data_IF_156430239934
#
_entry.id   IF_156430239934
#
_cell.length_a   1.000
_cell.length_b   1.000
_cell.length_c   1.000
_cell.angle_alpha   90.00
_cell.angle_beta   90.00
_cell.angle_gamma   90.00
#
_symmetry.space_group_name_H-M   'P 1'
#
loop_
_entity.id
_entity.type
_entity.pdbx_description
1 polymer ?
#
# COMPACT_ATOMS: atom_id res chain seq x y z
N UNK A 1 -14.58 15.78 -9.81
CA UNK A 1 -13.98 15.00 -8.81
C UNK A 1 -15.08 14.69 -8.02
N UNK A 2 -15.27 13.58 -8.41
CA UNK A 2 -15.95 12.68 -7.04
C UNK A 2 -16.13 12.76 -5.47
N UNK A 3 -16.93 12.85 -5.03
CA UNK A 3 -16.30 13.15 -3.10
C UNK A 3 -16.39 11.35 -2.43
N UNK A 4 -17.47 10.80 -3.29
CA UNK A 4 -17.97 9.24 -2.71
C UNK A 4 -17.42 8.24 -3.61
N UNK A 5 -16.53 7.54 -2.61
CA UNK A 5 -15.82 5.81 -3.68
C UNK A 5 -16.32 4.66 -2.73
N UNK A 6 -16.12 3.73 -2.91
CA UNK A 6 -16.73 2.64 -2.43
C UNK A 6 -15.21 1.68 -2.28
N UNK A 7 -14.32 1.67 -1.61
CA UNK A 7 -13.27 0.26 -1.09
C UNK A 7 -13.38 -0.76 -0.76
N UNK A 8 -12.50 -1.36 -1.15
CA UNK A 8 -12.34 -3.18 -0.41
C UNK A 8 -10.75 -3.07 -0.23
N UNK A 9 -10.55 -3.57 0.83
CA UNK A 9 -9.72 -4.00 0.67
C UNK A 9 -9.69 -5.45 1.26
N UNK A 10 -8.99 -6.62 0.99
CA UNK A 10 -8.51 -8.13 1.36
C UNK A 10 -7.03 -8.01 2.18
N UNK A 11 -7.72 -8.61 3.44
CA UNK A 11 -6.81 -9.89 4.64
C UNK A 11 -6.63 -11.07 3.35
N UNK A 12 -5.29 -11.27 3.20
CA UNK A 12 -5.33 -12.03 1.98
C UNK A 12 -4.14 -13.39 2.78
N UNK A 13 -4.51 -14.44 3.28
CA UNK A 13 -3.67 -15.26 3.36
C UNK A 13 -3.13 -16.08 1.81
N UNK A 14 -1.64 -16.00 1.62
CA UNK A 14 -0.88 -15.98 0.34
C UNK A 14 -0.34 -17.62 0.81
N UNK A 15 -0.59 -18.41 -0.07
CA UNK A 15 0.29 -19.47 0.05
C UNK A 15 1.59 -19.28 -0.80
N UNK A 16 2.46 -19.43 0.15
CA UNK A 16 3.56 -19.16 -0.22
C UNK A 16 4.11 -20.05 -1.48
N UNK A 17 4.98 -19.09 -2.29
CA UNK A 17 5.50 -19.75 -3.61
C UNK A 17 4.50 -20.24 -4.64
N UNK A 18 2.49 -20.34 -4.56
CA UNK A 18 2.01 -20.66 -5.18
C UNK A 18 1.09 -19.61 -5.90
N UNK A 19 2.04 -19.27 -6.60
CA UNK A 19 1.66 -18.17 -7.45
C UNK A 19 0.08 -18.11 -8.24
N UNK A 20 0.29 -19.26 -9.21
CA UNK A 20 -0.65 -19.57 -9.96
C UNK A 20 -2.37 -19.68 -9.12
N UNK A 21 -2.41 -20.46 -7.64
CA UNK A 21 -3.27 -20.43 -7.21
C UNK A 21 -3.68 -19.60 -6.23
N UNK A 22 -2.81 -18.35 -6.15
CA UNK A 22 -3.02 -17.17 -5.09
C UNK A 22 -3.45 -15.99 -6.29
N UNK A 23 -3.16 -16.26 -7.87
CA UNK A 23 -3.77 -15.29 -9.09
C UNK A 23 -5.26 -15.48 -8.66
N UNK A 24 -5.35 -17.01 -9.36
CA UNK A 24 -6.97 -17.42 -9.09
C UNK A 24 -7.77 -16.98 -7.92
N UNK A 25 -7.14 -16.78 -6.81
CA UNK A 25 -7.96 -16.08 -5.68
C UNK A 25 -7.98 -14.60 -5.98
N UNK A 26 -6.89 -13.84 -5.81
CA UNK A 26 -6.75 -12.50 -6.51
C UNK A 26 -8.16 -12.12 -7.45
N UNK A 27 -8.13 -13.04 -8.07
CA UNK A 27 -9.10 -12.54 -9.76
C UNK A 27 -10.65 -12.92 -8.85
N UNK A 28 -10.30 -13.81 -8.34
CA UNK A 28 -11.91 -13.64 -7.85
C UNK A 28 -12.37 -13.56 -6.36
N UNK A 29 -11.65 -12.58 -5.75
CA UNK A 29 -11.30 -11.24 -4.89
C UNK A 29 -11.96 -10.03 -5.74
N UNK A 30 -11.70 -9.84 -7.02
CA UNK A 30 -11.88 -8.63 -7.60
C UNK A 30 -13.30 -8.85 -8.30
N UNK A 31 -13.89 -10.20 -8.86
CA UNK A 31 -15.11 -10.27 -9.16
C UNK A 31 -16.13 -10.08 -7.81
N UNK A 32 -15.43 -10.56 -6.76
CA UNK A 32 -16.40 -10.43 -5.95
C UNK A 32 -16.65 -8.50 -5.55
N UNK A 33 -15.45 -8.12 -5.53
CA UNK A 33 -15.38 -6.70 -4.86
C UNK A 33 -16.32 -6.02 -6.05
N UNK A 34 -16.08 -6.15 -7.15
CA UNK A 34 -17.21 -5.54 -8.90
C UNK A 34 -18.81 -6.15 -8.16
N UNK A 35 -18.99 -6.73 -7.75
CA UNK A 35 -20.18 -7.49 -7.33
C UNK A 35 -20.68 -7.29 -6.20
N UNK A 36 -20.12 -6.14 -5.25
CA UNK A 36 -20.46 -5.36 -4.52
C UNK A 36 -20.74 -4.23 -4.49
N UNK A 37 -20.18 -3.52 -5.72
CA UNK A 37 -20.35 -2.19 -6.06
C UNK A 37 -19.01 -1.51 -5.63
N UNK A 38 -18.02 -1.98 -5.44
CA UNK A 38 -16.29 -1.58 -5.03
C UNK A 38 -16.25 -0.67 -6.25
N UNK A 39 -15.62 0.37 -6.42
CA UNK A 39 -14.55 0.91 -7.39
C UNK A 39 -13.20 0.69 -7.35
N UNK A 40 -12.97 0.34 -5.90
CA UNK A 40 -11.62 -0.09 -5.38
C UNK A 40 -11.04 -1.46 -5.01
N UNK A 41 -10.38 -2.26 -5.36
CA UNK A 41 -9.91 -3.50 -4.36
C UNK A 41 -8.79 -3.28 -4.18
N UNK A 42 -8.28 -3.71 -2.87
CA UNK A 42 -6.38 -3.57 -2.71
C UNK A 42 -5.97 -5.24 -2.06
N UNK A 43 -4.40 -5.41 -2.83
CA UNK A 43 -4.44 -6.54 -1.82
C UNK A 43 -3.17 -6.48 -0.95
N UNK A 44 -2.36 -7.25 -0.44
CA UNK A 44 -1.32 -7.19 0.22
C UNK A 44 -0.23 -6.51 -0.44
N UNK A 45 0.72 -6.37 0.15
CA UNK A 45 2.34 -6.36 -0.25
C UNK A 45 2.41 -8.10 -0.80
N UNK A 46 3.00 -8.64 -1.34
CA UNK A 46 3.53 -9.89 -1.77
C UNK A 46 2.20 -11.08 -2.27
N UNK A 47 1.11 -10.30 -2.09
CA UNK A 47 -0.36 -11.56 -2.20
C UNK A 47 -0.17 -12.29 -3.55
N UNK A 48 0.61 -12.45 -4.47
CA UNK A 48 0.71 -12.90 -5.46
C UNK A 48 1.87 -14.37 -4.99
N UNK A 49 2.46 -13.98 -4.26
CA UNK A 49 3.66 -15.28 -4.15
C UNK A 49 3.92 -15.35 -2.76
N UNK A 50 3.77 -14.89 -2.11
CA UNK A 50 3.56 -15.15 -0.40
C UNK A 50 5.18 -14.30 -0.36
N UNK A 51 5.17 -13.35 1.22
CA UNK A 51 6.36 -12.56 1.34
C UNK A 51 7.66 -13.20 2.25
N UNK A 52 7.49 -14.17 3.05
CA UNK A 52 9.06 -14.38 3.43
C UNK A 52 10.00 -14.94 2.72
N UNK A 53 11.25 -14.96 3.13
CA UNK A 53 11.93 -15.10 2.38
C UNK A 53 13.17 -16.45 2.81
N UNK A 54 13.75 -16.80 1.81
CA UNK A 54 14.84 -18.19 2.65
C UNK A 54 15.92 -17.38 2.48
N UNK A 55 16.57 -17.60 4.04
CA UNK A 55 17.35 -16.85 4.13
C UNK A 55 18.62 -17.50 4.03
N UNK A 56 18.65 -18.83 4.14
CA UNK A 56 19.73 -19.69 3.42
C UNK A 56 19.87 -20.07 2.06
N UNK A 57 19.41 -19.32 1.77
CA UNK A 57 19.80 -19.64 0.16
C UNK A 57 20.36 -18.44 -0.56
N UNK A 58 21.54 -18.61 -1.88
CA UNK A 58 21.77 -17.50 -2.97
C UNK A 58 20.44 -16.90 -3.73
N UNK A 59 20.50 -15.48 -3.62
CA UNK A 59 19.38 -14.72 -4.25
C UNK A 59 18.92 -15.08 -5.56
N UNK A 60 19.79 -16.02 -6.29
CA UNK A 60 19.25 -16.48 -7.84
C UNK A 60 18.01 -17.68 -7.07
N UNK A 61 18.60 -18.50 -6.18
CA UNK A 61 17.77 -19.47 -5.91
C UNK A 61 16.14 -18.95 -4.78
N UNK A 62 16.03 -18.15 -4.61
CA UNK A 62 15.00 -17.73 -3.62
C UNK A 62 13.94 -17.30 -4.51
N UNK A 63 12.20 -17.84 -3.79
CA UNK A 63 11.35 -17.87 -4.47
C UNK A 63 10.76 -16.53 -5.07
N UNK A 64 11.48 -15.58 -4.39
CA UNK A 64 10.97 -13.87 -4.98
C UNK A 64 11.86 -14.23 -6.60
N UNK A 65 13.03 -14.31 -6.19
CA UNK A 65 13.68 -14.58 -7.67
C UNK A 65 12.88 -14.86 -9.43
N UNK A 66 12.90 -16.29 -8.32
CA UNK A 66 12.21 -17.42 -9.08
C UNK A 66 10.97 -16.75 -9.90
N UNK A 67 10.03 -16.41 -8.67
CA UNK A 67 8.54 -16.10 -9.61
C UNK A 67 8.38 -14.96 -9.84
N UNK A 68 9.63 -14.17 -10.10
CA UNK A 68 9.24 -12.58 -10.00
C UNK A 68 9.13 -12.23 -12.14
N UNK A 69 8.19 -11.27 -11.99
CA UNK A 69 7.46 -11.07 -13.67
C UNK A 69 7.94 -10.00 -14.10
N UNK A 70 7.84 -9.43 -15.43
CA UNK A 70 7.71 -8.12 -15.67
C UNK A 70 6.74 -7.54 -15.34
N UNK A 71 6.61 -6.27 -15.27
CA UNK A 71 4.75 -5.61 -15.11
C UNK A 71 4.98 -4.57 -16.69
N UNK A 72 4.51 -4.54 -18.01
CA UNK A 72 3.54 -6.18 -17.74
C UNK A 72 3.85 -7.41 -17.95
N UNK A 73 3.42 -8.30 -17.32
CA UNK A 73 3.98 -10.36 -17.37
C UNK A 73 2.80 -11.18 -17.48
N UNK A 74 2.51 -12.08 -17.37
CA UNK A 74 1.61 -13.15 -17.72
C UNK A 74 0.47 -12.48 -16.29
N UNK A 75 0.96 -12.85 -15.39
CA UNK A 75 -0.17 -12.50 -14.23
C UNK A 75 -0.36 -11.12 -14.30
N UNK A 76 0.06 -10.07 -14.57
CA UNK A 76 -0.62 -8.50 -14.64
C UNK A 76 -2.01 -8.59 -15.76
N UNK A 77 -1.33 -9.25 -17.42
CA UNK A 77 -2.17 -9.07 -18.28
C UNK A 77 -3.94 -10.18 -17.51
N UNK A 78 -3.43 -11.48 -17.05
CA UNK A 78 -5.13 -11.69 -16.86
C UNK A 78 -6.06 -10.75 -16.22
N UNK A 79 -4.79 -9.88 -15.36
CA UNK A 79 -5.61 -9.16 -14.00
C UNK A 79 -5.97 -8.05 -14.78
N UNK A 80 -5.50 -7.47 -16.31
CA UNK A 80 -5.94 -6.15 -16.86
C UNK A 80 -6.76 -6.85 -17.74
N UNK A 81 -6.98 -7.70 -18.42
CA UNK A 81 -8.15 -8.39 -18.86
C UNK A 81 -9.46 -8.43 -18.01
N UNK A 82 -9.37 -8.42 -16.87
CA UNK A 82 -10.65 -8.49 -15.55
C UNK A 82 -10.95 -7.63 -15.21
N UNK A 83 -10.04 -7.06 -15.32
CA UNK A 83 -10.30 -5.19 -14.39
C UNK A 83 -10.90 -4.26 -15.42
N UNK A 84 -10.40 -4.46 -16.76
CA UNK A 84 -11.37 -3.63 -17.66
C UNK A 84 -12.59 -4.31 -18.04
N UNK A 85 -13.15 -5.48 -17.76
CA UNK A 85 -14.01 -6.16 -18.14
C UNK A 85 -15.35 -5.53 -17.01
N UNK A 86 -14.59 -5.50 -15.83
CA UNK A 86 -15.34 -5.58 -14.48
C UNK A 86 -15.62 -3.86 -14.40
N UNK A 87 -14.69 -2.72 -14.83
CA UNK A 87 -14.50 -1.56 -14.95
C UNK A 87 -14.45 -1.11 -13.51
N UNK A 88 -13.38 -1.93 -12.54
CA UNK A 88 -12.62 -1.95 -11.29
C UNK A 88 -11.41 -1.44 -10.88
N UNK A 89 -10.70 -0.67 -10.19
CA UNK A 89 -9.64 0.33 -10.14
C UNK A 89 -9.34 -1.10 -9.19
N UNK A 90 -7.95 -2.10 -9.56
CA UNK A 90 -7.06 -2.86 -8.51
C UNK A 90 -5.48 -2.91 -8.22
N UNK A 91 -5.30 -3.35 -7.00
CA UNK A 91 -4.24 -3.27 -6.83
C UNK A 91 -3.86 -4.45 -5.87
N UNK A 92 -2.46 -5.33 -6.66
CA UNK A 92 -1.75 -5.98 -5.71
C UNK A 92 -0.31 -6.48 -5.59
N UNK A 93 0.39 -6.65 -4.45
CA UNK A 93 1.92 -7.39 -4.40
C UNK A 93 2.41 -8.30 -4.89
N UNK A 94 3.66 -7.79 -5.61
CA UNK A 94 4.36 -9.22 -6.38
C UNK A 94 5.79 -8.53 -6.77
N UNK A 95 6.38 -10.06 -6.93
CA UNK A 95 8.02 -9.71 -7.14
C UNK A 95 8.11 -9.05 -8.68
N UNK A 96 8.75 -7.98 -8.81
CA UNK A 96 8.81 -7.49 -10.16
C UNK A 96 10.32 -7.93 -10.81
N UNK A 97 10.48 -8.29 -11.86
CA UNK A 97 11.55 -8.38 -12.25
C UNK A 97 11.64 -6.82 -13.22
N UNK A 98 12.81 -6.43 -13.65
CA UNK A 98 13.03 -5.14 -14.13
C UNK A 98 13.13 -5.56 -15.78
N UNK A 99 12.56 -4.90 -16.61
CA UNK A 99 12.45 -5.43 -18.04
C UNK A 99 13.57 -5.67 -18.66
N UNK A 100 14.30 -4.23 -18.53
CA UNK A 100 15.93 -3.57 -18.86
C UNK A 100 17.24 -4.43 -18.06
N UNK A 101 16.91 -5.15 -16.24
CA UNK A 101 18.40 -5.57 -15.74
C UNK A 101 17.65 -6.66 -15.34
N UNK A 102 17.57 -7.91 -15.85
CA UNK A 102 16.29 -9.23 -15.32
C UNK A 102 17.59 -9.34 -14.00
N UNK A 103 18.47 -8.73 -13.61
CA UNK A 103 19.45 -9.43 -12.21
C UNK A 103 18.33 -8.56 -11.34
N UNK A 104 17.67 -7.25 -11.76
CA UNK A 104 16.96 -6.24 -10.32
C UNK A 104 15.82 -6.96 -10.23
N UNK A 105 15.35 -7.25 -9.13
CA UNK A 105 13.86 -7.41 -8.71
C UNK A 105 13.49 -6.59 -7.29
N UNK A 106 12.18 -6.63 -7.76
CA UNK A 106 11.53 -5.16 -6.82
C UNK A 106 10.72 -5.91 -5.73
N UNK A 107 10.16 -5.30 -4.88
CA UNK A 107 9.28 -5.82 -4.18
C UNK A 107 8.38 -4.47 -4.80
N UNK A 108 7.10 -4.94 -5.19
CA UNK A 108 6.43 -4.03 -5.91
C UNK A 108 4.65 -4.22 -6.41
N UNK A 109 3.74 -3.03 -6.53
CA UNK A 109 2.72 -2.94 -6.62
C UNK A 109 2.28 -3.33 -7.80
N UNK A 110 1.41 -4.05 -8.55
CA UNK A 110 1.04 -4.34 -10.08
C UNK A 110 -0.47 -3.04 -9.75
N UNK A 111 -0.75 -2.12 -10.58
CA UNK A 111 -1.51 -1.11 -10.36
C UNK A 111 -2.58 -0.90 -11.61
N UNK A 112 -4.14 -0.92 -11.42
CA UNK A 112 -4.64 -0.88 -12.58
C UNK A 112 -5.55 -0.05 -12.16
N UNK A 113 -6.76 -0.05 -13.35
CA UNK A 113 -7.42 1.28 -13.57
C UNK A 113 -8.65 0.50 -14.43
N UNK A 114 -10.20 0.65 -14.69
CA UNK A 114 -11.20 -0.06 -15.49
C UNK A 114 -10.01 0.29 -17.00
N UNK A 115 -9.65 1.13 -17.65
CA UNK A 115 -8.45 1.44 -18.79
C UNK A 115 -7.70 0.25 -18.68
N UNK A 116 -7.06 -0.54 -17.40
CA UNK A 116 -6.09 -1.46 -17.90
C UNK A 116 -4.76 -1.48 -16.69
N UNK A 117 -3.65 -1.61 -17.12
CA UNK A 117 -2.20 -1.87 -15.97
C UNK A 117 -2.40 -0.02 -16.59
N UNK A 118 -1.88 0.58 -15.25
CA UNK A 118 -1.35 1.88 -15.29
C UNK A 118 -0.10 2.02 -14.91
N UNK A 119 0.28 0.78 -14.55
CA UNK A 119 1.65 0.84 -13.99
C UNK A 119 2.25 -0.37 -12.48
N UNK A 120 3.41 0.21 -12.52
CA UNK A 120 3.94 -0.30 -11.08
C UNK A 120 4.40 0.77 -9.57
N UNK A 121 4.58 0.45 -8.58
CA UNK A 121 5.45 1.35 -7.85
C UNK A 121 5.93 0.15 -7.19
N UNK A 122 7.13 0.50 -7.08
CA UNK A 122 8.29 -0.01 -6.76
C UNK A 122 8.74 0.27 -5.21
N UNK A 123 8.95 -0.52 -3.66
CA UNK A 123 8.86 -0.47 -2.61
C UNK A 123 10.31 0.71 -2.16
N UNK A 124 10.21 2.00 -1.66
CA UNK A 124 11.54 2.60 -1.93
C UNK A 124 11.80 2.33 -0.57
N UNK A 125 12.01 1.65 0.45
CA UNK A 125 12.31 1.62 1.81
C UNK A 125 12.60 -0.02 1.88
N UNK A 126 13.44 -0.82 1.94
CA UNK A 126 13.42 -1.95 2.24
C UNK A 126 13.60 -2.54 3.82
N UNK A 127 12.78 -3.00 4.75
CA UNK A 127 13.82 -3.37 5.61
C UNK A 127 14.19 -4.66 5.59
N UNK A 128 15.06 -5.38 6.72
CA UNK A 128 15.67 -6.29 6.39
C UNK A 128 14.83 -7.83 6.28
N UNK A 129 14.85 -8.84 5.97
CA UNK A 129 16.20 -9.34 5.07
C UNK A 129 15.71 -8.59 3.70
N UNK A 130 14.77 -8.05 3.24
CA UNK A 130 14.23 -7.94 1.83
C UNK A 130 15.40 -7.08 1.19
N UNK A 131 16.45 -6.63 1.26
CA UNK A 131 17.88 -6.19 0.42
C UNK A 131 18.59 -7.84 0.23
N UNK A 132 18.20 -8.54 0.75
CA UNK A 132 18.94 -10.38 -0.03
C UNK A 132 18.09 -10.43 -1.54
N UNK A 133 16.98 -10.03 -1.33
CA UNK A 133 16.39 -10.67 -3.06
C UNK A 133 16.37 -9.30 -3.92
N UNK A 134 15.80 -8.28 -3.01
CA UNK A 134 14.88 -6.93 -3.83
C UNK A 134 15.71 -5.77 -3.64
N UNK A 135 15.84 -4.92 -4.62
CA UNK A 135 16.71 -3.37 -4.63
C UNK A 135 15.33 -2.63 -4.42
N UNK A 136 15.88 -0.74 -4.62
CA UNK A 136 14.97 -0.35 -3.96
C UNK A 136 14.44 0.15 -5.03
N UNK A 137 13.00 1.13 -4.77
CA UNK A 137 12.22 1.65 -6.05
C UNK A 137 13.02 3.08 -5.74
N UNK A 138 12.75 4.16 -6.54
CA UNK A 138 13.38 5.57 -6.25
C UNK A 138 12.13 6.17 -6.57
N UNK A 139 10.85 6.15 -6.85
CA UNK A 139 9.86 7.16 -7.11
C UNK A 139 8.83 6.90 -6.02
N UNK A 140 7.67 7.69 -5.94
CA UNK A 140 6.21 7.62 -5.32
C UNK A 140 5.64 7.60 -6.33
N UNK A 141 4.47 6.85 -6.05
CA UNK A 141 3.28 6.86 -7.05
C UNK A 141 2.15 7.33 -6.90
N UNK A 142 1.86 8.72 -6.78
CA UNK A 142 0.39 8.93 -7.50
C UNK A 142 -0.63 8.47 -8.66
N UNK A 143 -1.46 8.16 -7.99
CA UNK A 143 -2.79 7.39 -9.11
C UNK A 143 -3.77 8.24 -9.54
N UNK A 144 -3.50 9.40 -10.68
CA UNK A 144 -5.01 9.94 -11.07
C UNK A 144 -6.17 9.17 -11.48
N UNK A 145 -7.31 9.73 -10.37
CA UNK A 145 -8.37 9.14 -10.18
C UNK A 145 -9.26 9.93 -10.68
N UNK A 146 -10.86 10.39 -10.92
CA UNK A 146 -11.82 10.89 -11.09
C UNK A 146 -12.15 11.28 -9.30
N UNK A 147 -11.71 10.85 -8.20
CA UNK A 147 -12.00 11.45 -6.78
C UNK A 147 -10.41 11.90 -6.93
N UNK A 148 -9.82 12.15 -7.81
CA UNK A 148 -8.32 13.05 -7.26
C UNK A 148 -7.32 12.32 -7.52
N UNK A 149 -6.25 12.88 -6.63
CA UNK A 149 -4.74 11.84 -6.72
C UNK A 149 -5.12 11.02 -5.65
N UNK A 150 -4.62 9.79 -5.55
CA UNK A 150 -4.49 8.73 -4.53
C UNK A 150 -2.72 8.25 -4.23
N UNK A 151 -2.30 8.10 -3.30
CA UNK A 151 -1.43 8.35 -2.85
C UNK A 151 -1.25 6.26 -2.63
N UNK A 152 0.16 5.61 -2.68
CA UNK A 152 0.15 3.91 -2.95
C UNK A 152 1.32 3.92 -2.60
N UNK A 153 1.50 2.99 -1.22
CA UNK A 153 2.89 2.47 -0.57
C UNK A 153 3.14 1.43 -0.33
N UNK A 154 4.14 0.93 0.15
CA UNK A 154 3.89 -0.99 0.47
C UNK A 154 5.02 -1.10 2.34
N UNK A 155 4.22 -0.95 3.09
CA UNK A 155 4.71 -1.58 4.62
C UNK A 155 5.43 -0.36 5.01
N UNK A 156 6.38 -1.05 4.56
CA UNK A 156 7.78 -0.51 6.16
C UNK A 156 7.71 1.48 5.07
N UNK A 157 7.76 2.04 4.36
CA UNK A 157 7.01 3.09 3.68
C UNK A 157 5.90 4.01 4.32
N UNK A 158 4.95 2.82 5.28
CA UNK A 158 3.90 4.00 5.53
C UNK A 158 4.35 4.11 7.35
N UNK A 159 4.68 2.80 7.40
CA UNK A 159 4.97 2.89 8.81
C UNK A 159 6.13 3.57 9.60
N UNK A 160 7.40 3.75 9.24
CA UNK A 160 8.21 4.24 9.41
C UNK A 160 9.27 5.50 8.38
N UNK A 161 7.86 5.59 7.27
CA UNK A 161 8.63 6.84 6.64
C UNK A 161 7.54 8.04 6.05
N UNK A 162 7.22 8.95 7.16
CA UNK A 162 5.62 9.54 7.49
C UNK A 162 6.12 10.88 6.07
N UNK A 163 6.71 10.91 5.86
CA UNK A 163 7.37 11.81 4.58
C UNK A 163 6.56 11.21 3.16
N UNK A 164 6.47 9.86 3.34
CA UNK A 164 5.54 9.37 1.99
C UNK A 164 4.53 9.60 2.08
N UNK A 165 3.65 9.60 3.47
CA UNK A 165 1.97 9.76 3.38
C UNK A 165 1.87 11.01 3.08
N UNK A 166 2.65 12.21 4.17
CA UNK A 166 3.19 13.90 4.07
C UNK A 166 3.39 14.58 2.36
N UNK A 167 4.06 13.62 1.99
CA UNK A 167 4.27 13.97 0.25
C UNK A 167 2.44 13.98 -0.35
N UNK A 168 2.21 12.74 -0.61
CA UNK A 168 0.56 11.85 -0.63
C UNK A 168 -0.08 13.46 -0.76
N UNK A 169 -0.82 13.51 0.66
CA UNK A 169 -1.33 14.63 1.34
C UNK A 169 -1.32 16.02 0.82
N UNK A 170 0.15 16.37 1.04
CA UNK A 170 0.37 17.47 0.35
C UNK A 170 0.01 17.62 -1.76
N UNK A 171 0.37 16.77 -2.25
CA UNK A 171 -0.03 16.66 -3.61
C UNK A 171 -1.07 16.18 -3.86
N UNK A 172 -2.40 16.58 -2.87
CA UNK A 172 -4.08 16.38 -2.59
C UNK A 172 -4.34 15.35 -2.98
N UNK A 173 -3.98 14.30 -2.08
CA UNK A 173 -4.39 12.70 -1.97
C UNK A 173 -5.41 13.05 -0.91
N UNK A 174 -7.05 12.34 -1.18
CA UNK A 174 -7.61 12.44 0.45
C UNK A 174 -7.78 11.28 0.46
N UNK A 175 -7.25 10.41 -0.34
CA UNK A 175 -7.01 8.60 0.20
C UNK A 175 -5.58 8.31 -0.27
N UNK A 176 -5.02 7.58 0.67
CA UNK A 176 -4.02 6.80 0.64
C UNK A 176 -4.17 5.00 0.98
N UNK A 177 -3.33 4.83 0.19
CA UNK A 177 -3.44 2.94 0.22
C UNK A 177 -2.33 2.52 0.43
N UNK A 178 -2.29 1.53 1.85
CA UNK A 178 -1.04 0.63 2.36
C UNK A 178 -1.33 -0.85 1.73
N UNK A 179 -0.66 -1.22 0.72
CA UNK A 179 -0.20 -2.92 0.81
C UNK A 179 1.08 -3.25 1.82
N UNK A 180 0.53 -3.67 2.72
CA UNK A 180 1.64 -4.65 3.70
C UNK A 180 1.70 -5.89 3.89
N UNK A 181 2.55 -6.53 4.99
CA UNK A 181 3.14 -7.73 5.17
C UNK A 181 3.28 -7.82 6.49
N UNK A 182 2.88 -7.41 7.33
CA UNK A 182 2.86 -6.96 8.55
C UNK A 182 3.30 -8.33 9.55
N UNK A 183 4.07 -8.54 10.00
CA UNK A 183 3.58 -9.81 10.99
C UNK A 183 4.27 -9.65 12.33
N UNK A 184 3.43 -10.84 12.99
CA UNK A 184 3.10 -10.70 14.55
C UNK A 184 4.15 -10.32 15.52
N UNK A 185 5.26 -11.00 14.64
CA UNK A 185 6.59 -10.24 15.49
C UNK A 185 6.89 -8.78 15.71
N UNK A 186 6.49 -7.88 15.02
CA UNK A 186 6.55 -6.44 15.16
C UNK A 186 5.53 -5.62 15.82
N UNK A 187 4.88 -6.55 16.25
CA UNK A 187 3.95 -5.65 17.90
C UNK A 187 2.79 -5.16 16.83
N UNK A 188 1.96 -4.84 17.11
CA UNK A 188 0.40 -4.62 16.76
C UNK A 188 0.36 -3.20 16.68
N UNK A 189 1.19 -2.36 17.78
CA UNK A 189 1.10 -1.13 18.01
C UNK A 189 1.38 -0.73 16.66
N UNK A 190 2.86 -0.93 16.26
CA UNK A 190 3.54 -0.62 14.69
C UNK A 190 2.52 -0.42 14.17
N UNK A 191 1.82 -1.03 13.64
CA UNK A 191 0.67 -1.01 12.38
C UNK A 191 -0.70 -0.32 12.74
N UNK A 192 -1.29 -0.16 14.20
CA UNK A 192 -2.29 0.59 13.98
C UNK A 192 -1.84 2.19 14.60
N UNK A 193 -1.17 2.16 15.76
CA UNK A 193 -0.60 3.62 16.28
C UNK A 193 -0.01 4.15 14.67
N UNK A 194 0.65 3.95 14.33
CA UNK A 194 1.51 4.72 13.41
C UNK A 194 0.41 5.21 12.11
N UNK A 195 -0.53 3.97 11.82
CA UNK A 195 -1.69 4.56 10.24
C UNK A 195 -2.39 5.51 11.30
N UNK A 196 -3.16 5.49 12.25
CA UNK A 196 -3.60 6.23 13.25
C UNK A 196 -3.65 7.73 13.42
N UNK A 197 -1.79 7.37 13.88
CA UNK A 197 -1.28 8.97 13.85
C UNK A 197 -1.34 9.54 12.51
N UNK A 198 -1.03 9.02 11.30
CA UNK A 198 -1.42 9.40 9.92
C UNK A 198 -2.11 9.88 9.73
N UNK A 199 -3.54 9.00 9.97
CA UNK A 199 -4.97 10.02 9.55
C UNK A 199 -5.06 11.00 10.24
N UNK A 200 -4.49 11.35 11.46
CA UNK A 200 -4.73 12.64 12.44
C UNK A 200 -3.78 13.47 11.67
N UNK A 201 -2.88 13.29 11.85
CA UNK A 201 -1.72 14.22 10.96
C UNK A 201 -1.81 14.93 9.59
N UNK A 202 -2.29 14.00 8.49
CA UNK A 202 -2.25 14.56 7.35
C UNK A 202 -4.31 14.34 6.74
N UNK A 203 -5.00 14.73 7.43
CA UNK A 203 -6.66 14.49 7.65
C UNK A 203 -6.98 13.51 6.36
N UNK A 204 -6.44 12.18 6.28
CA UNK A 204 -7.04 11.67 4.86
C UNK A 204 -7.33 10.60 5.41
N UNK A 205 -8.01 9.40 4.44
CA UNK A 205 -8.57 8.47 4.58
C UNK A 205 -7.02 7.37 4.30
N UNK A 206 -7.20 6.48 4.56
CA UNK A 206 -6.07 5.02 4.62
C UNK A 206 -7.05 3.60 4.52
N UNK A 207 -6.77 3.00 3.20
CA UNK A 207 -6.99 1.99 3.13
C UNK A 207 -5.66 1.10 3.67
N UNK A 208 -5.91 -0.51 4.41
CA UNK A 208 -4.97 -0.44 4.29
C UNK A 208 -5.00 -2.02 4.09
N UNK A 209 -4.24 -3.02 3.44
CA UNK A 209 -4.81 -4.39 3.47
C UNK A 209 -2.79 -5.32 3.83
N UNK A 210 -3.56 -6.16 4.83
CA UNK A 210 -2.79 -6.92 5.26
C UNK A 210 -2.69 -8.52 4.70
N UNK A 211 -1.46 -9.23 4.76
CA UNK A 211 -1.37 -10.54 4.67
C UNK A 211 -1.83 -10.95 6.13
N UNK A 212 -2.46 -11.91 6.07
CA UNK A 212 -2.82 -13.03 6.72
C UNK A 212 -2.92 -14.16 7.12
N UNK A 213 -2.74 -15.13 8.28
CA UNK A 213 -2.83 -16.03 8.23
C UNK A 213 -0.64 -16.86 8.66
N UNK A 214 -0.46 -17.74 7.80
CA UNK A 214 1.38 -18.35 8.30
C UNK A 214 1.70 -18.51 6.41
N UNK A 215 2.33 -17.73 6.52
CA UNK A 215 3.36 -17.85 5.09
C UNK A 215 4.58 -19.02 5.44
N UNK A 216 5.73 -19.09 5.14
CA UNK A 216 6.79 -19.96 5.35
C UNK A 216 7.15 -19.82 6.75
N UNK A 217 7.46 -18.86 7.50
CA UNK A 217 8.02 -18.74 8.85
C UNK A 217 6.91 -17.64 9.76
N UNK A 218 6.56 -16.84 9.26
CA UNK A 218 6.03 -15.63 9.98
C UNK A 218 4.25 -15.95 9.48
N UNK A 219 3.75 -15.32 10.61
CA UNK A 219 2.32 -15.51 10.72
C UNK A 219 2.15 -14.00 11.15
N UNK A 220 1.20 -13.80 9.93
CA UNK A 220 0.85 -12.10 9.64
C UNK A 220 -0.18 -11.80 10.55
N UNK A 221 -0.75 -10.39 11.26
CA UNK A 221 -1.96 -10.09 11.86
C UNK A 221 -2.92 -9.76 10.60
N UNK A 222 -2.98 -10.22 9.82
CA UNK A 222 -4.34 -9.50 9.28
C UNK A 222 -4.60 -8.17 9.27
N UNK A 223 -5.41 -7.83 9.76
CA UNK A 223 -5.78 -6.59 10.37
C UNK A 223 -5.90 -5.40 8.94
N UNK A 224 -6.62 -5.81 7.87
CA UNK A 224 -7.13 -4.84 6.85
C UNK A 224 -8.20 -4.08 7.23
N UNK A 225 -8.31 -3.12 6.97
CA UNK A 225 -8.74 -1.87 7.90
C UNK A 225 -9.39 -0.72 6.21
N UNK A 226 -10.08 0.19 6.55
CA UNK A 226 -10.59 1.19 6.10
C UNK A 226 -10.43 1.99 6.85
N UNK A 227 -9.56 3.11 7.03
CA UNK A 227 -9.71 4.23 8.17
C UNK A 227 -9.99 5.52 7.64
N UNK A 228 -10.15 6.47 8.75
CA UNK A 228 -9.95 7.66 8.55
C UNK A 228 -10.45 9.03 9.25
N UNK A 229 -10.71 9.99 8.79
CA UNK A 229 -11.21 11.12 10.14
C UNK A 229 -12.59 10.98 9.91
N UNK A 230 -13.15 11.11 10.93
CA UNK A 230 -14.30 11.36 11.95
C UNK A 230 -14.84 12.86 11.63
N UNK A 231 -16.15 12.89 11.83
CA UNK A 231 -17.33 14.66 12.13
C UNK A 231 -16.48 14.83 13.31
N UNK A 232 -15.90 14.10 13.78
CA UNK A 232 -15.15 14.67 15.33
C UNK A 232 -14.06 14.75 15.76
N UNK A 233 -13.66 15.91 15.59
CA UNK A 233 -12.00 15.99 15.40
C UNK A 233 -11.29 15.79 16.01
N UNK A 234 -9.88 14.86 15.13
CA UNK A 234 -9.11 14.63 15.88
C UNK A 234 -9.17 12.96 16.33
N UNK A 235 -10.55 12.56 15.93
CA UNK A 235 -10.89 11.23 16.27
C UNK A 235 -10.37 10.25 14.78
N UNK A 236 -9.74 8.92 15.02
CA UNK A 236 -9.75 8.15 13.64
C UNK A 236 -10.93 7.30 13.96
N UNK A 237 -11.62 6.77 12.66
CA UNK A 237 -12.90 6.06 12.14
C UNK A 237 -12.75 4.89 11.82
N UNK A 238 -13.10 4.05 11.93
CA UNK A 238 -12.71 2.56 11.31
C UNK A 238 -13.91 2.02 10.61
N UNK A 239 -13.90 2.62 9.12
CA UNK A 239 -14.99 2.24 8.94
C UNK A 239 -15.59 0.97 8.03
N UNK A 240 -14.03 0.53 7.86
CA UNK A 240 -14.95 -1.17 7.82
C UNK A 240 -13.44 -2.09 8.05
N UNK A 241 -13.16 -3.02 8.24
CA UNK A 241 -12.32 -4.09 8.84
C UNK A 241 -11.78 -4.14 10.05
N UNK A 242 -10.59 -4.37 10.41
CA UNK A 242 -10.40 -4.47 11.84
C UNK A 242 -8.69 -3.92 12.05
N UNK A 243 -8.49 -3.48 13.28
CA UNK A 243 -7.40 -2.88 14.09
C UNK A 243 -6.01 -4.26 14.03
N UNK A 244 -5.02 -4.14 14.29
CA UNK A 244 -4.28 -4.96 13.94
C UNK A 244 -4.18 -6.05 15.43
N UNK A 245 -4.96 -5.32 16.47
CA UNK A 245 -4.75 -5.86 17.97
C UNK A 245 -5.97 -7.15 18.31
N UNK A 246 -6.73 -6.98 16.76
CA UNK A 246 -7.88 -7.70 16.92
C UNK A 246 -7.53 -9.14 16.86
N UNK A 247 -8.20 -9.87 17.15
CA UNK A 247 -8.30 -11.54 17.07
C UNK A 247 -8.76 -12.17 16.10
N UNK A 248 -9.68 -11.75 15.30
CA UNK A 248 -10.32 -12.12 14.35
C UNK A 248 -9.25 -11.93 12.86
N UNK A 249 -8.85 -10.81 12.74
CA UNK A 249 -7.91 -10.43 11.54
C UNK A 249 -7.37 -11.73 10.51
N UNK A 250 -6.48 -12.76 11.42
CA UNK A 250 -5.96 -13.61 10.25
C UNK A 250 -6.27 -14.38 9.28
N UNK A 251 -7.43 -14.38 9.40
CA UNK A 251 -7.84 -14.98 7.89
C UNK A 251 -8.22 -14.37 6.88
N UNK A 252 -8.17 -14.73 4.93
CA UNK A 252 -8.81 -14.53 4.00
C UNK A 252 -10.43 -13.58 4.22
N UNK A 253 -10.19 -12.28 3.95
CA UNK A 253 -11.52 -11.70 4.06
C UNK A 253 -11.32 -10.45 3.69
N UNK A 254 -12.24 -9.71 2.85
CA UNK A 254 -12.73 -8.74 2.15
C UNK A 254 -13.58 -7.88 3.13
N UNK A 255 -12.97 -6.77 3.50
CA UNK A 255 -13.88 -5.64 4.18
C UNK A 255 -14.09 -4.42 2.76
N UNK A 256 -15.40 -3.96 3.03
CA UNK A 256 -15.97 -2.69 2.13
C UNK A 256 -16.41 -1.71 2.62
N UNK A 257 -16.23 -0.78 2.15
CA UNK A 257 -16.70 0.71 2.45
C UNK A 257 -16.77 1.94 1.98
N UNK A 258 -18.28 2.25 1.99
CA UNK A 258 -18.22 3.36 1.10
C UNK A 258 -18.38 4.86 1.77
N UNK A 259 -17.18 5.62 1.83
CA UNK A 259 -16.40 7.08 2.27
C UNK A 259 -17.00 8.29 1.83
N UNK A 260 -17.08 9.17 2.21
CA UNK A 260 -17.06 10.34 1.61
C UNK A 260 -15.46 11.52 1.76
N UNK A 261 -15.31 11.33 0.90
CA UNK A 261 -13.88 11.70 0.53
C UNK A 261 -13.63 13.52 0.88
N UNK A 262 -14.86 14.33 1.06
CA UNK A 262 -15.04 15.13 1.79
C UNK A 262 -14.45 15.87 3.14
N UNK A 263 -14.59 14.35 3.91
CA UNK A 263 -14.44 14.54 5.55
C UNK A 263 -12.88 14.25 5.66
N UNK A 264 -12.07 14.17 4.45
CA UNK A 264 -10.61 14.46 4.22
C UNK A 264 -10.33 16.16 3.93
N UNK A 265 -9.88 16.52 5.32
CA UNK A 265 -9.96 17.76 5.71
C UNK A 265 -8.51 18.66 4.66
N UNK A 266 -7.18 18.25 4.83
CA UNK A 266 -5.96 18.64 5.08
C UNK A 266 -5.53 20.06 5.14
N UNK A 267 -6.01 20.50 6.30
CA UNK A 267 -6.38 21.42 6.53
C UNK A 267 -4.51 22.13 6.79
N UNK A 268 -3.28 21.30 7.02
CA UNK A 268 -2.50 21.69 6.97
C UNK A 268 -1.71 22.27 5.51
N UNK A 269 -2.35 21.76 4.37
CA UNK A 269 -1.81 22.15 3.12
C UNK A 269 -2.52 23.14 1.94
N UNK A 270 -4.05 23.52 2.55
CA UNK A 270 -4.71 24.48 2.34
C UNK A 270 -4.34 26.07 2.67
N UNK A 271 -4.55 26.99 1.58
CA UNK A 271 -3.98 28.11 2.16
C UNK A 271 -4.60 28.81 3.13
N UNK A 272 -4.32 29.16 4.37
CA UNK A 272 -4.36 29.92 5.40
C UNK A 272 -4.23 31.39 5.97
N UNK A 273 -5.06 32.11 5.41
CA UNK A 273 -5.18 33.76 5.19
C UNK A 273 -4.59 34.48 6.25
N UNK A 274 -4.42 33.70 7.48
CA UNK A 274 -3.64 34.42 8.40
C UNK A 274 -2.28 34.52 8.29
N UNK A 275 -1.65 33.46 7.91
CA UNK A 275 -0.21 33.21 7.60
C UNK A 275 0.33 33.40 6.22
N UNK A 276 -0.76 34.26 5.17
CA UNK A 276 -0.57 34.15 3.99
C UNK A 276 0.03 33.01 3.09
N UNK A 277 -0.17 32.14 3.53
CA UNK A 277 0.49 30.65 2.49
C UNK A 277 -0.22 29.55 3.27
N UNK A 278 0.06 28.52 3.21
CA UNK A 278 0.15 26.92 3.52
C UNK A 278 1.12 26.93 5.54
N UNK A 279 0.09 26.27 6.19
CA UNK A 279 0.77 26.10 7.34
C UNK A 279 2.14 24.94 6.99
N UNK A 280 1.54 24.06 5.98
CA UNK A 280 2.82 22.94 6.01
C UNK A 280 3.83 23.57 4.82
N UNK A 281 5.31 23.83 5.12
CA UNK A 281 6.26 24.36 5.00
C UNK A 281 7.73 24.04 4.16
N UNK A 282 7.16 23.26 2.77
CA UNK A 282 8.68 22.46 2.27
C UNK A 282 9.35 23.49 1.89
N UNK A 283 9.57 24.42 1.97
CA UNK A 283 10.40 25.36 2.06
C UNK A 283 11.89 25.35 2.87
N UNK A 284 11.06 24.82 4.13
CA UNK A 284 11.60 24.86 5.13
C UNK A 284 12.27 23.41 5.57
N UNK A 285 10.87 22.44 4.96
CA UNK A 285 11.95 21.23 5.33
C UNK A 285 12.89 20.68 4.00
N UNK A 286 12.99 20.80 3.04
CA UNK A 286 13.97 21.64 2.02
C UNK A 286 15.53 21.82 2.80
N UNK A 287 15.32 22.95 3.52
CA UNK A 287 16.57 23.09 4.27
C UNK A 287 17.20 22.26 5.33
N UNK A 288 16.00 21.59 6.26
CA UNK A 288 16.62 20.93 7.15
C UNK A 288 16.90 19.75 6.61
N UNK A 289 15.87 18.93 5.43
CA UNK A 289 17.13 17.84 5.05
C UNK A 289 17.97 18.04 4.50
N UNK A 290 18.43 19.26 3.43
CA UNK A 290 19.88 19.42 3.64
C UNK A 290 20.76 19.66 4.15
N UNK A 291 20.51 20.00 5.22
CA UNK A 291 21.30 20.31 6.44
C UNK A 291 21.78 19.00 7.17
N UNK A 292 20.49 18.05 7.44
CA UNK A 292 20.57 16.32 7.44
C UNK A 292 21.84 16.24 6.54
N UNK A 293 21.71 16.25 5.16
CA UNK A 293 22.51 15.35 4.49
C UNK A 293 24.04 15.82 4.44
N UNK A 294 24.43 17.03 4.86
CA UNK A 294 25.60 17.56 4.93
C UNK A 294 26.17 17.25 6.26
N UNK A 295 25.56 16.35 7.13
CA UNK A 295 25.94 16.16 8.98
C UNK A 295 26.67 15.05 8.89
N UNK A 296 28.04 15.36 9.05
CA UNK A 296 29.24 13.95 8.86
C UNK A 296 28.67 12.94 9.92
N UNK A 297 27.54 13.09 10.94
CA UNK A 297 27.36 11.79 11.03
C UNK A 297 26.39 10.76 10.53
N UNK A 298 25.04 11.49 9.92
CA UNK A 298 24.35 11.25 8.92
C UNK A 298 24.78 10.21 8.34
N UNK A 299 24.03 8.77 8.50
CA UNK A 299 24.33 7.11 7.70
C UNK A 299 25.48 6.80 8.19
N UNK A 300 25.88 6.83 9.38
CA UNK A 300 26.95 6.10 9.92
C UNK A 300 26.86 5.29 10.97
#
# INVERSE_FOLDING_TARGET
MKDIITVSTVTFNAEWGKKEKNLDRIMGYIEAAAKKGSDFVIFPEMALTGYDNETDKPRAEKMQTLLAETIPGPSTSKVEELVKKLGIYAVFGMPERDPEDPEKIYNALAIFSPGGLVGSYRKMHLPPPEPEWAVRGDKPFLLDTEWGAIGISICYDSYCFPEMMRYYAAKGARLYINCTALAECHGPAVGSTTLEAQVIQNQIYIASSNLGGKDLYNVFWGGSSIMGPSRDFWEVFYYAGHKFTDAHAKESEMFTATIDLTLAGRDEFIYNPAVGGTDFRPDKYIEMYTDVLNDPIFGK
#
